data_IF_698998862716
#
_entry.id   IF_698998862716
#
_cell.length_a   1.000
_cell.length_b   1.000
_cell.length_c   1.000
_cell.angle_alpha   90.00
_cell.angle_beta   90.00
_cell.angle_gamma   90.00
#
_symmetry.space_group_name_H-M   'P 1'
#
loop_
_entity.id
_entity.type
_entity.pdbx_description
1 polymer ?
#
# COMPACT_ATOMS: atom_id res chain seq x y z
N UNK A 1 -11.23 -9.05 -11.84
CA UNK A 1 -10.90 -7.68 -11.20
C UNK A 1 -11.53 -7.25 -9.80
N UNK A 2 -10.48 -6.02 -9.43
CA UNK A 2 -11.17 -5.98 -8.20
C UNK A 2 -10.52 -4.76 -6.99
N UNK A 3 -9.23 -4.57 -7.38
CA UNK A 3 -8.42 -3.80 -6.85
C UNK A 3 -6.67 -3.48 -7.05
N UNK A 4 -6.76 -3.41 -8.25
CA UNK A 4 -5.49 -2.77 -9.76
C UNK A 4 -4.55 -3.65 -8.74
N UNK A 5 -4.08 -4.49 -8.38
CA UNK A 5 -2.83 -4.40 -7.43
C UNK A 5 -1.61 -4.59 -8.12
N UNK A 6 -1.63 -4.31 -9.59
CA UNK A 6 0.18 -3.94 -10.23
C UNK A 6 0.17 -2.44 -10.28
N UNK A 7 -1.06 -1.59 -10.03
CA UNK A 7 -1.12 0.06 -10.31
C UNK A 7 -0.81 0.29 -8.23
N UNK A 8 -1.36 -0.31 -7.67
CA UNK A 8 -1.73 -0.32 -6.08
C UNK A 8 0.38 0.13 -5.96
N UNK A 9 0.62 -1.18 -6.07
CA UNK A 9 2.55 -1.33 -6.38
C UNK A 9 3.05 -0.31 -6.78
N UNK A 10 2.71 0.66 -7.83
CA UNK A 10 3.26 1.60 -8.37
C UNK A 10 2.73 2.95 -7.67
N UNK A 11 1.68 2.94 -7.40
CA UNK A 11 1.22 4.40 -6.32
C UNK A 11 2.32 4.51 -5.31
N UNK A 12 2.32 2.97 -4.40
CA UNK A 12 3.15 2.64 -2.76
C UNK A 12 4.52 3.60 -3.54
N UNK A 13 5.15 2.73 -4.46
CA UNK A 13 6.50 2.78 -4.58
C UNK A 13 6.81 4.66 -4.76
N UNK A 14 5.81 5.43 -5.63
CA UNK A 14 5.71 6.78 -5.88
C UNK A 14 5.89 7.52 -4.59
N UNK A 15 4.64 7.14 -3.71
CA UNK A 15 4.04 7.53 -2.43
C UNK A 15 6.00 7.63 -1.95
N UNK A 16 6.43 6.90 -1.63
CA UNK A 16 7.73 6.78 -0.63
C UNK A 16 9.09 7.83 -1.07
N UNK A 17 8.52 7.70 -2.49
CA UNK A 17 9.64 8.50 -4.02
C UNK A 17 9.15 10.22 -3.49
N UNK A 18 8.24 10.56 -3.00
CA UNK A 18 7.72 11.36 -2.76
C UNK A 18 7.81 12.17 -1.13
N UNK A 19 8.18 11.06 -0.19
CA UNK A 19 8.57 11.20 0.87
C UNK A 19 7.86 11.19 1.80
N UNK A 20 6.07 10.27 1.53
CA UNK A 20 5.82 9.61 2.64
C UNK A 20 6.44 8.63 3.06
N UNK A 21 6.34 8.43 4.49
CA UNK A 21 7.05 7.29 5.20
C UNK A 21 6.46 5.87 5.31
N UNK A 22 6.92 4.64 5.54
CA UNK A 22 6.21 3.58 5.44
C UNK A 22 5.08 3.17 6.64
N UNK A 23 5.03 4.07 7.67
CA UNK A 23 4.14 4.02 8.64
C UNK A 23 3.06 5.06 8.03
N UNK A 24 2.89 6.12 7.41
CA UNK A 24 1.89 6.53 6.54
C UNK A 24 1.34 6.05 5.82
N UNK A 25 1.96 5.20 5.24
CA UNK A 25 1.18 4.16 4.12
C UNK A 25 0.43 3.39 4.70
N UNK A 26 0.77 2.75 5.85
CA UNK A 26 0.05 1.79 6.39
C UNK A 26 -0.91 2.50 7.25
N UNK A 27 -1.25 3.43 7.76
CA UNK A 27 -1.98 4.71 8.36
C UNK A 27 -3.04 4.18 7.60
N UNK A 28 -3.35 4.84 6.18
CA UNK A 28 -4.23 4.83 4.77
C UNK A 28 -4.53 3.44 4.50
N UNK A 29 -4.08 2.17 4.41
CA UNK A 29 -4.08 1.25 4.29
C UNK A 29 -5.07 0.89 5.41
N UNK A 30 -4.71 0.91 6.91
CA UNK A 30 -5.26 0.65 8.05
C UNK A 30 -7.19 1.04 7.84
N UNK A 31 -7.03 2.51 7.58
CA UNK A 31 -7.99 3.89 7.39
C UNK A 31 -9.31 2.56 6.14
N UNK A 32 -8.57 2.49 4.85
CA UNK A 32 -9.15 1.38 4.19
C UNK A 32 -9.89 0.34 4.83
N UNK A 33 -9.48 -0.26 6.09
CA UNK A 33 -10.43 -1.73 6.28
C UNK A 33 -12.03 -1.36 6.39
N UNK A 34 -12.49 -0.30 6.84
CA UNK A 34 -13.73 0.93 6.88
C UNK A 34 -14.30 1.06 5.36
N UNK A 35 -13.58 1.26 4.69
CA UNK A 35 -13.84 1.38 3.26
C UNK A 35 -14.15 0.51 2.06
N UNK A 36 -13.16 -0.23 2.32
CA UNK A 36 -12.90 -1.33 1.11
C UNK A 36 -12.92 -2.87 1.65
N UNK A 37 -12.77 -2.94 2.96
CA UNK A 37 -13.06 -4.16 3.75
C UNK A 37 -11.94 -4.67 3.84
N UNK A 38 -11.81 -5.52 5.28
CA UNK A 38 -10.78 -6.05 5.53
C UNK A 38 -9.94 -7.14 4.95
N UNK A 39 -10.70 -7.82 3.85
CA UNK A 39 -9.75 -8.09 2.45
C UNK A 39 -9.09 -7.31 1.57
N UNK A 40 -9.51 -6.24 1.28
CA UNK A 40 -9.09 -5.66 -0.14
C UNK A 40 -7.52 -5.11 1.28
N UNK A 41 -7.81 -5.04 2.28
CA UNK A 41 -6.39 -3.48 3.03
C UNK A 41 -5.76 -4.85 3.24
N UNK A 42 -6.27 -6.22 3.58
CA UNK A 42 -4.95 -7.05 3.95
C UNK A 42 -4.09 -7.48 2.71
N UNK A 43 -4.78 -7.84 1.32
CA UNK A 43 -4.25 -7.70 -0.01
C UNK A 43 -3.14 -6.75 0.01
N UNK A 44 -3.92 -4.89 0.23
CA UNK A 44 -3.06 -4.02 -0.24
C UNK A 44 -1.89 -4.16 0.56
N UNK A 45 -1.72 -4.72 2.05
CA UNK A 45 -0.83 -4.62 3.06
C UNK A 45 0.31 -5.47 2.83
N UNK A 46 -0.34 -6.73 2.07
CA UNK A 46 0.78 -7.47 1.65
C UNK A 46 1.46 -7.15 0.15
N UNK A 47 0.72 -5.91 -0.83
CA UNK A 47 1.18 -5.49 -1.82
C UNK A 47 2.36 -4.10 -1.37
N UNK A 48 2.10 -3.39 -0.36
CA UNK A 48 2.99 -2.45 0.55
C UNK A 48 4.11 -3.34 0.89
N UNK A 49 4.07 -4.23 1.78
CA UNK A 49 5.10 -5.24 2.11
C UNK A 49 6.17 -5.59 1.14
N UNK A 50 5.89 -6.19 0.29
CA UNK A 50 6.16 -6.41 -1.15
C UNK A 50 7.28 -5.08 -1.63
N UNK A 51 6.41 -4.06 -1.93
CA UNK A 51 7.25 -2.85 -2.39
C UNK A 51 8.34 -2.45 -1.36
N UNK A 52 8.00 -2.16 0.62
CA UNK A 52 8.80 -2.02 0.73
C UNK A 52 9.82 -2.62 0.56
N UNK A 53 10.17 -4.06 1.03
CA UNK A 53 11.09 -5.07 0.39
C UNK A 53 11.94 -4.52 -0.42
N UNK A 54 11.71 -4.11 -1.55
CA UNK A 54 12.47 -3.67 -2.81
C UNK A 54 12.84 -2.55 -2.84
N UNK A 55 12.07 -1.45 -2.22
CA UNK A 55 12.49 -0.06 -1.77
C UNK A 55 13.83 0.48 -1.33
N UNK A 56 14.95 0.00 -1.47
CA UNK A 56 15.82 0.46 -0.59
C UNK A 56 16.05 1.89 -0.95
N UNK A 57 16.00 2.72 0.39
CA UNK A 57 15.83 4.04 0.47
C UNK A 57 17.62 4.53 1.01
#
# INVERSE_FOLDING_TARGET
MGNAAPQLKVHIAAALHVGLTQEEIIEVMMQMAVYAGFPATLNGLFAAKEVFASHRG
#
